data_IF_846548628311
#
_entry.id   IF_846548628311
#
_cell.length_a   1.000
_cell.length_b   1.000
_cell.length_c   1.000
_cell.angle_alpha   90.00
_cell.angle_beta   90.00
_cell.angle_gamma   90.00
#
_symmetry.space_group_name_H-M   'P 1'
#
loop_
_entity.id
_entity.type
_entity.pdbx_description
1 polymer ?
#
# COMPACT_ATOMS: atom_id res chain seq x y z
N UNK A 1 -43.44 24.90 -64.34
CA UNK A 1 -44.06 23.73 -63.70
C UNK A 1 -42.97 22.76 -63.90
N UNK A 2 -42.66 21.55 -65.06
CA UNK A 2 -41.93 20.63 -64.84
C UNK A 2 -40.10 20.89 -64.45
N UNK A 3 -39.74 21.50 -65.32
CA UNK A 3 -38.09 22.23 -64.90
C UNK A 3 -37.95 22.85 -63.54
N UNK A 4 -38.73 23.35 -62.79
CA UNK A 4 -38.88 23.78 -61.62
C UNK A 4 -38.94 22.42 -60.30
N UNK A 5 -39.76 21.69 -60.93
CA UNK A 5 -40.10 20.61 -60.20
C UNK A 5 -39.08 19.92 -60.11
N UNK A 6 -37.82 19.81 -61.47
CA UNK A 6 -37.07 18.97 -61.23
C UNK A 6 -35.66 19.11 -60.79
N UNK A 7 -35.31 20.71 -60.42
CA UNK A 7 -34.85 21.48 -60.28
C UNK A 7 -35.00 21.40 -58.13
N UNK A 8 -36.35 21.40 -58.05
CA UNK A 8 -36.96 20.87 -56.05
C UNK A 8 -35.86 19.70 -56.20
N UNK A 9 -36.67 19.07 -57.08
CA UNK A 9 -35.85 17.51 -56.71
C UNK A 9 -34.80 17.42 -56.13
N UNK A 10 -33.74 18.02 -57.59
CA UNK A 10 -32.47 17.82 -57.54
C UNK A 10 -31.91 18.32 -55.59
N UNK A 11 -32.32 19.51 -55.44
CA UNK A 11 -31.96 19.93 -54.51
C UNK A 11 -32.23 19.43 -53.44
N UNK A 12 -33.56 18.81 -52.99
CA UNK A 12 -33.77 18.08 -51.94
C UNK A 12 -32.50 16.50 -51.67
N UNK A 13 -32.15 16.02 -53.34
CA UNK A 13 -31.53 14.78 -53.60
C UNK A 13 -29.94 15.13 -53.16
N UNK A 14 -29.69 16.16 -53.05
CA UNK A 14 -27.91 17.09 -52.63
C UNK A 14 -28.10 17.40 -51.29
N UNK A 15 -29.60 17.88 -50.77
CA UNK A 15 -29.39 17.68 -49.04
C UNK A 15 -29.77 16.14 -48.14
N UNK A 16 -30.34 15.60 -49.09
CA UNK A 16 -30.07 14.25 -48.10
C UNK A 16 -28.95 13.15 -48.33
N UNK A 17 -28.05 13.93 -49.51
CA UNK A 17 -27.14 12.81 -49.98
C UNK A 17 -25.86 13.70 -48.56
N UNK A 18 -25.95 15.04 -48.26
CA UNK A 18 -25.51 15.99 -47.69
C UNK A 18 -25.56 14.99 -45.91
N UNK A 19 -26.77 15.08 -45.39
CA UNK A 19 -27.39 14.40 -44.37
C UNK A 19 -27.13 13.21 -44.00
N UNK A 20 -26.99 12.28 -44.97
CA UNK A 20 -26.55 10.76 -45.15
C UNK A 20 -24.96 10.99 -44.83
N UNK A 21 -23.77 11.91 -45.52
CA UNK A 21 -22.37 12.23 -45.48
C UNK A 21 -22.18 12.58 -43.53
N UNK A 22 -22.98 13.31 -43.21
CA UNK A 22 -22.66 13.53 -42.29
C UNK A 22 -22.89 12.83 -41.23
N UNK A 23 -24.22 12.18 -41.30
CA UNK A 23 -24.87 11.09 -39.91
C UNK A 23 -23.56 9.82 -39.95
N UNK A 24 -23.11 9.69 -41.43
CA UNK A 24 -22.15 8.88 -41.25
C UNK A 24 -20.54 8.88 -41.38
N UNK A 25 -20.31 10.40 -40.98
CA UNK A 25 -19.14 10.68 -40.38
C UNK A 25 -19.28 10.50 -38.98
N UNK A 26 -20.36 11.16 -38.47
CA UNK A 26 -20.36 11.34 -36.97
C UNK A 26 -20.61 9.69 -36.06
N UNK A 27 -21.03 8.75 -36.94
CA UNK A 27 -21.35 7.30 -36.83
C UNK A 27 -19.71 6.93 -36.49
N UNK A 28 -18.92 7.04 -37.84
CA UNK A 28 -17.44 6.80 -37.78
C UNK A 28 -16.47 6.99 -36.68
N UNK A 29 -16.86 8.53 -36.13
CA UNK A 29 -16.30 9.32 -35.04
C UNK A 29 -16.14 8.67 -33.66
N UNK A 30 -17.84 8.09 -33.67
CA UNK A 30 -18.11 7.46 -32.25
C UNK A 30 -17.24 6.11 -31.82
N UNK A 31 -17.60 5.67 -33.04
CA UNK A 31 -17.21 4.19 -33.19
C UNK A 31 -15.55 4.60 -32.94
N UNK A 32 -14.57 5.09 -33.61
CA UNK A 32 -13.72 5.32 -33.18
C UNK A 32 -12.98 5.97 -31.56
N UNK A 33 -13.93 6.92 -30.99
CA UNK A 33 -13.64 7.31 -30.09
C UNK A 33 -14.63 6.12 -28.74
N UNK A 34 -15.14 5.04 -29.14
CA UNK A 34 -15.41 4.22 -28.56
C UNK A 34 -14.36 2.87 -27.99
N UNK A 35 -13.66 3.10 -29.51
CA UNK A 35 -12.79 1.96 -29.35
C UNK A 35 -11.34 2.66 -28.74
N UNK A 36 -11.05 3.75 -29.11
CA UNK A 36 -10.15 4.22 -27.91
C UNK A 36 -10.06 4.15 -26.15
N UNK A 37 -11.44 4.65 -25.73
CA UNK A 37 -12.05 4.48 -24.59
C UNK A 37 -12.00 3.29 -24.33
N UNK A 38 -12.34 2.17 -24.68
CA UNK A 38 -12.61 0.52 -24.64
C UNK A 38 -10.85 -0.20 -24.61
N UNK A 39 -9.44 0.68 -25.58
CA UNK A 39 -8.42 0.27 -24.65
C UNK A 39 -7.74 0.65 -23.94
N UNK A 40 -8.06 1.87 -23.58
CA UNK A 40 -7.79 2.66 -22.10
C UNK A 40 -8.35 2.25 -20.96
N UNK A 41 -9.90 1.98 -21.08
CA UNK A 41 -10.60 1.27 -19.94
C UNK A 41 -9.36 -0.25 -19.57
N UNK A 42 -9.50 -0.96 -20.50
CA UNK A 42 -9.16 -2.39 -20.69
C UNK A 42 -7.43 -2.49 -20.26
N UNK A 43 -6.50 -1.58 -20.58
CA UNK A 43 -5.21 -1.16 -19.58
C UNK A 43 -5.26 -0.95 -18.15
N UNK A 44 -6.10 0.00 -18.23
CA UNK A 44 -6.73 0.54 -16.54
C UNK A 44 -6.74 -0.98 -15.52
N UNK A 45 -7.56 -1.31 -16.09
CA UNK A 45 -8.34 -2.48 -15.46
C UNK A 45 -7.05 -3.83 -15.94
N UNK A 46 -6.32 -3.71 -16.16
CA UNK A 46 -5.05 -4.70 -15.66
C UNK A 46 -4.53 -4.75 -15.58
N UNK A 47 -3.79 -3.19 -15.34
CA UNK A 47 -3.02 -3.05 -14.14
C UNK A 47 -3.68 -2.52 -13.13
N UNK A 48 -4.90 -2.59 -12.75
CA UNK A 48 -5.28 -2.56 -11.18
C UNK A 48 -5.43 -4.15 -10.86
N UNK A 49 -5.99 -5.23 -11.80
CA UNK A 49 -5.85 -6.45 -11.33
C UNK A 49 -4.09 -6.96 -10.90
N UNK A 50 -3.14 -6.15 -12.41
CA UNK A 50 -2.02 -6.83 -11.92
C UNK A 50 -1.42 -6.36 -10.13
N UNK A 51 -1.61 -5.34 -10.06
CA UNK A 51 -1.20 -4.56 -8.24
C UNK A 51 -2.22 -5.12 -7.13
N UNK A 52 -3.35 -5.62 -7.59
CA UNK A 52 -4.37 -6.02 -6.55
C UNK A 52 -3.60 -7.76 -6.66
N UNK A 53 -3.27 -8.33 -7.55
CA UNK A 53 -2.46 -10.11 -7.73
C UNK A 53 -0.97 -9.36 -6.62
N UNK A 54 -0.53 -8.79 -6.84
CA UNK A 54 0.87 -8.24 -6.36
C UNK A 54 0.59 -8.21 -4.51
N UNK A 55 -0.41 -7.45 -4.92
CA UNK A 55 -0.50 -7.43 -2.60
C UNK A 55 -1.43 -8.20 -2.36
N UNK A 56 -1.99 -9.37 -3.15
CA UNK A 56 -2.25 -10.47 -2.80
C UNK A 56 -1.43 -11.86 -2.31
N UNK A 57 -0.55 -11.71 -3.38
CA UNK A 57 0.80 -12.86 -3.10
C UNK A 57 1.53 -11.99 -1.89
N UNK A 58 2.07 -11.11 -1.90
CA UNK A 58 2.78 -10.39 -0.49
C UNK A 58 2.11 -10.98 0.74
N UNK A 59 0.83 -10.61 0.23
CA UNK A 59 0.10 -11.13 1.81
C UNK A 59 0.02 -12.68 2.34
N UNK A 60 0.10 -12.73 1.05
CA UNK A 60 -0.02 -14.57 1.45
C UNK A 60 1.53 -15.41 1.87
N UNK A 61 2.16 -14.51 1.56
CA UNK A 61 3.75 -15.15 1.65
C UNK A 61 4.29 -14.69 2.77
N UNK A 62 4.01 -13.39 2.96
CA UNK A 62 4.08 -13.08 4.74
C UNK A 62 3.53 -13.77 5.49
N UNK A 63 2.22 -14.19 5.23
CA UNK A 63 1.47 -15.07 6.24
C UNK A 63 2.42 -16.43 6.55
N UNK A 64 2.79 -17.12 5.43
CA UNK A 64 3.64 -18.22 5.02
C UNK A 64 4.88 -17.72 6.01
N UNK A 65 5.87 -16.74 5.81
CA UNK A 65 7.18 -16.34 7.01
C UNK A 65 6.43 -16.51 7.97
N UNK A 66 5.14 -15.76 8.49
CA UNK A 66 5.02 -16.03 10.03
C UNK A 66 4.63 -17.45 10.55
N UNK A 67 3.69 -17.99 9.35
CA UNK A 67 3.60 -19.52 10.34
C UNK A 67 4.75 -20.30 10.29
N UNK A 68 5.81 -19.81 9.32
CA UNK A 68 6.94 -20.70 9.88
C UNK A 68 7.60 -20.92 10.50
N UNK A 69 7.85 -19.15 10.90
CA UNK A 69 8.20 -18.54 12.11
C UNK A 69 8.19 -19.00 13.42
N UNK A 70 6.46 -18.71 13.31
CA UNK A 70 5.73 -19.36 14.80
C UNK A 70 5.83 -20.95 15.09
N UNK A 71 6.38 -21.85 14.09
CA UNK A 71 6.24 -23.26 13.92
C UNK A 71 7.78 -23.51 14.27
N UNK A 72 8.59 -22.60 14.17
CA UNK A 72 10.25 -22.44 14.41
C UNK A 72 10.23 -22.11 15.93
N UNK A 73 9.62 -21.02 16.16
CA UNK A 73 9.61 -20.09 17.72
C UNK A 73 8.73 -21.67 18.71
N UNK A 74 8.05 -22.23 18.03
CA UNK A 74 7.07 -23.28 19.11
C UNK A 74 7.83 -24.64 18.95
N UNK A 75 8.86 -24.84 18.90
CA UNK A 75 9.82 -26.12 18.18
C UNK A 75 10.58 -25.61 19.76
N UNK A 76 11.62 -24.19 19.03
CA UNK A 76 12.83 -23.64 20.16
C UNK A 76 11.83 -23.77 21.83
N UNK A 77 10.78 -23.43 22.04
CA UNK A 77 9.90 -23.32 23.28
C UNK A 77 9.64 -24.74 23.91
N UNK A 78 9.51 -25.19 23.02
CA UNK A 78 9.24 -26.77 23.41
C UNK A 78 10.61 -27.75 24.09
N UNK A 79 11.86 -27.41 23.70
CA UNK A 79 12.56 -27.69 23.96
C UNK A 79 13.52 -26.67 24.89
N UNK A 80 13.20 -25.53 25.04
CA UNK A 80 13.50 -24.71 25.66
C UNK A 80 13.17 -25.23 27.37
N UNK A 81 11.41 -25.40 27.59
CA UNK A 81 10.73 -26.15 28.31
C UNK A 81 11.20 -27.37 28.79
N UNK A 82 12.03 -28.15 27.98
CA UNK A 82 12.28 -30.13 28.18
C UNK A 82 13.54 -29.79 28.90
N UNK A 83 14.44 -28.84 28.31
CA UNK A 83 15.33 -28.26 29.45
C UNK A 83 15.61 -27.91 30.52
N UNK A 84 14.57 -27.17 30.87
CA UNK A 84 14.01 -26.21 31.95
C UNK A 84 13.38 -27.11 33.19
N UNK A 85 13.02 -28.68 32.35
CA UNK A 85 11.99 -28.90 33.20
C UNK A 85 13.13 -30.67 33.90
N UNK A 86 14.22 -30.73 33.12
CA UNK A 86 14.97 -31.65 33.50
C UNK A 86 15.47 -31.89 34.82
N UNK A 87 15.35 -32.85 35.24
CA UNK A 87 15.92 -33.16 36.97
C UNK A 87 17.64 -32.73 37.25
N UNK A 88 17.72 -32.25 37.24
CA UNK A 88 19.65 -31.95 37.55
C UNK A 88 20.49 -32.65 37.86
N UNK A 89 20.03 -33.92 38.99
CA UNK A 89 20.20 -34.46 39.93
C UNK A 89 20.31 -36.09 39.08
N UNK A 90 19.55 -36.08 38.02
CA UNK A 90 19.87 -37.35 37.16
C UNK A 90 20.91 -37.34 36.35
N UNK A 91 21.77 -35.90 35.99
CA UNK A 91 22.85 -35.70 35.40
C UNK A 91 23.78 -36.55 35.64
N UNK A 92 24.93 -36.53 34.45
CA UNK A 92 26.30 -36.96 34.80
C UNK A 92 26.74 -35.49 35.23
N UNK A 93 27.86 -35.08 35.81
CA UNK A 93 28.61 -34.07 36.26
C UNK A 93 28.81 -33.20 35.01
N UNK A 94 29.23 -33.60 33.62
CA UNK A 94 29.54 -32.96 32.99
C UNK A 94 28.56 -32.63 31.86
N UNK A 95 27.42 -32.89 32.10
CA UNK A 95 25.87 -32.90 31.48
C UNK A 95 25.33 -31.66 32.57
N UNK A 96 25.54 -31.78 33.67
CA UNK A 96 25.25 -30.59 34.81
C UNK A 96 25.43 -29.40 34.38
N UNK A 97 26.80 -29.44 34.44
CA UNK A 97 27.35 -27.97 34.20
C UNK A 97 26.49 -26.87 32.90
N UNK A 98 27.12 -28.31 31.84
CA UNK A 98 26.20 -28.35 30.20
C UNK A 98 24.49 -27.36 30.61
N UNK A 99 24.19 -28.03 31.26
CA UNK A 99 22.51 -28.04 31.97
C UNK A 99 22.50 -26.40 32.75
N UNK A 100 23.17 -25.99 33.37
CA UNK A 100 23.01 -25.06 34.02
C UNK A 100 23.40 -23.75 33.34
N UNK A 101 24.73 -24.31 32.05
CA UNK A 101 24.78 -22.93 31.10
C UNK A 101 23.56 -22.63 29.95
N UNK A 102 23.06 -23.85 29.83
CA UNK A 102 21.88 -23.65 28.74
C UNK A 102 20.61 -23.60 29.62
N UNK A 103 20.34 -23.05 31.23
CA UNK A 103 19.31 -22.58 31.59
C UNK A 103 19.50 -21.40 31.93
N UNK A 104 20.61 -20.78 32.15
CA UNK A 104 21.05 -19.42 32.41
C UNK A 104 20.99 -18.71 31.36
N UNK A 105 21.00 -18.99 29.83
CA UNK A 105 21.05 -18.78 28.42
C UNK A 105 19.66 -18.66 28.85
N UNK A 106 18.95 -19.78 28.77
CA UNK A 106 17.56 -19.51 28.44
C UNK A 106 16.81 -18.55 29.42
N UNK A 107 17.31 -18.29 30.83
CA UNK A 107 16.38 -17.60 31.46
C UNK A 107 16.81 -16.02 31.54
N UNK A 108 17.85 -16.19 30.54
CA UNK A 108 18.59 -14.57 30.32
C UNK A 108 17.53 -14.43 28.92
N UNK A 109 17.61 -14.99 27.63
CA UNK A 109 16.74 -14.60 26.50
C UNK A 109 15.15 -14.15 27.04
N UNK A 110 14.59 -15.28 27.94
CA UNK A 110 13.33 -14.69 28.49
C UNK A 110 13.23 -13.80 28.71
N UNK A 111 14.02 -13.03 29.76
CA UNK A 111 13.91 -11.68 30.26
C UNK A 111 13.82 -11.22 29.64
N UNK A 112 14.66 -11.10 28.40
CA UNK A 112 14.79 -9.96 27.17
C UNK A 112 13.37 -9.57 26.62
N UNK A 113 13.23 -11.07 26.53
CA UNK A 113 11.98 -10.99 25.44
C UNK A 113 10.41 -10.60 26.63
N UNK A 114 10.80 -10.82 27.63
CA UNK A 114 9.45 -10.08 28.53
C UNK A 114 9.69 -8.74 28.71
N UNK A 115 10.85 -7.90 28.73
CA UNK A 115 11.46 -6.42 28.71
C UNK A 115 11.08 -5.65 27.52
N UNK A 116 9.47 -5.79 26.83
CA UNK A 116 9.64 -5.64 25.58
C UNK A 116 9.49 -3.95 25.47
N UNK A 117 9.41 -2.86 24.55
CA UNK A 117 9.95 -1.80 24.53
C UNK A 117 9.18 -1.13 25.42
N UNK A 118 9.64 -0.36 26.11
CA UNK A 118 9.59 0.56 26.78
C UNK A 118 10.00 2.03 26.36
N UNK A 119 8.90 2.24 25.15
CA UNK A 119 9.23 3.26 24.53
C UNK A 119 7.51 3.63 24.10
N UNK A 120 6.86 4.99 25.19
CA UNK A 120 5.98 5.77 24.39
C UNK A 120 5.81 5.84 23.58
N UNK A 121 4.82 5.72 23.33
CA UNK A 121 4.02 6.58 21.88
C UNK A 121 2.70 6.33 22.18
N UNK A 122 1.99 7.38 22.60
CA UNK A 122 0.40 7.49 22.77
C UNK A 122 0.30 7.87 21.09
N UNK A 123 -0.39 6.82 20.35
CA UNK A 123 -1.28 7.21 19.07
C UNK A 123 -2.22 6.21 18.45
N UNK A 124 -2.90 5.66 19.38
CA UNK A 124 -3.74 4.51 19.58
C UNK A 124 -4.89 5.68 18.72
N UNK A 125 -4.62 5.03 17.08
CA UNK A 125 -5.82 5.66 16.14
C UNK A 125 -7.50 4.84 16.28
N UNK A 126 -7.64 5.34 17.42
CA UNK A 126 -8.91 5.89 17.44
C UNK A 126 -9.66 5.57 16.79
N UNK A 127 -10.45 4.73 15.83
CA UNK A 127 -11.04 4.73 14.99
C UNK A 127 -12.62 5.22 15.42
N UNK A 128 -13.38 6.24 15.17
CA UNK A 128 -14.62 6.20 15.47
C UNK A 128 -15.37 5.72 14.61
N UNK A 129 -16.17 4.69 14.90
CA UNK A 129 -17.64 3.81 14.67
C UNK A 129 -18.74 5.21 14.94
N UNK A 130 -19.00 5.66 14.18
CA UNK A 130 -20.61 6.24 13.94
C UNK A 130 -20.87 7.25 15.10
N UNK A 131 -21.12 8.61 14.91
CA UNK A 131 -22.10 9.61 15.33
C UNK A 131 -22.26 10.84 13.91
N UNK A 132 -23.31 10.51 13.45
CA UNK A 132 -23.68 12.00 12.45
C UNK A 132 -24.33 13.01 13.22
N UNK A 133 -23.95 14.21 13.06
CA UNK A 133 -24.88 15.17 13.34
C UNK A 133 -23.87 16.22 12.57
N UNK A 134 -24.18 16.96 11.71
CA UNK A 134 -24.28 18.29 11.33
C UNK A 134 -23.80 19.40 12.34
N UNK A 135 -22.58 19.88 11.54
CA UNK A 135 -22.56 21.66 12.15
C UNK A 135 -21.51 22.23 11.02
N UNK A 136 -22.03 23.30 10.80
CA UNK A 136 -21.61 24.17 9.74
C UNK A 136 -20.69 25.31 10.14
N UNK A 137 -19.82 25.90 9.01
CA UNK A 137 -18.99 27.17 9.34
C UNK A 137 -17.81 27.24 9.96
N UNK A 138 -17.14 28.34 8.71
CA UNK A 138 -15.49 29.25 9.35
C UNK A 138 -14.89 28.00 10.19
N UNK A 139 -13.64 28.40 9.67
CA UNK A 139 -13.13 29.71 8.92
C UNK A 139 -11.56 30.12 9.53
N UNK A 140 -10.54 30.62 9.23
CA UNK A 140 -9.54 31.24 9.66
C UNK A 140 -8.91 30.70 10.36
N UNK A 141 -7.30 30.77 10.31
CA UNK A 141 -5.97 31.31 9.87
C UNK A 141 -5.32 31.59 11.58
N UNK A 142 -4.09 32.12 11.24
CA UNK A 142 -3.14 32.83 12.05
C UNK A 142 -2.69 31.81 13.40
N UNK A 143 -1.38 31.63 14.48
CA UNK A 143 -0.14 32.39 14.43
C UNK A 143 0.69 31.58 15.11
N UNK A 144 1.78 32.29 14.86
CA UNK A 144 2.91 31.83 15.84
C UNK A 144 2.80 30.87 17.20
N UNK A 145 4.39 30.63 17.82
CA UNK A 145 6.36 31.08 16.95
C UNK A 145 7.07 30.40 17.86
N UNK A 146 8.24 30.81 17.70
CA UNK A 146 9.60 30.84 18.63
C UNK A 146 10.29 28.92 18.27
N UNK A 147 11.40 28.56 18.13
CA UNK A 147 12.39 29.72 18.41
C UNK A 147 13.45 29.68 19.03
N UNK A 148 14.91 29.63 18.48
CA UNK A 148 16.38 29.02 18.99
C UNK A 148 16.47 27.67 18.82
N UNK A 149 18.00 27.40 18.00
CA UNK A 149 18.47 27.91 17.80
C UNK A 149 20.36 27.33 17.88
N UNK A 150 21.06 26.49 16.98
CA UNK A 150 22.37 26.19 16.62
C UNK A 150 23.08 25.92 15.26
N UNK A 151 23.23 27.40 14.97
CA UNK A 151 24.56 27.39 13.81
C UNK A 151 25.41 27.23 13.94
N UNK A 152 26.39 26.32 13.26
CA UNK A 152 27.55 26.45 12.78
C UNK A 152 27.92 25.85 11.76
N UNK A 153 27.58 26.07 10.36
CA UNK A 153 28.54 26.74 9.54
C UNK A 153 30.02 25.85 9.34
N UNK A 154 29.90 24.99 8.05
CA UNK A 154 30.75 25.67 6.79
C UNK A 154 30.81 24.73 5.59
N UNK A 155 29.64 24.65 4.76
CA UNK A 155 29.66 24.43 3.71
C UNK A 155 29.99 26.07 2.69
N UNK A 156 30.59 25.63 1.13
CA UNK A 156 31.21 26.76 0.38
C UNK A 156 32.50 27.49 0.76
N UNK A 157 33.19 27.23 -0.07
CA UNK A 157 33.54 26.06 -1.38
C UNK A 157 34.95 26.91 -2.14
N UNK A 158 35.32 26.04 -3.28
CA UNK A 158 36.07 27.43 -4.11
C UNK A 158 36.07 26.49 -5.59
N UNK A 159 35.74 26.87 -6.59
CA UNK A 159 35.54 26.94 -8.21
C UNK A 159 37.03 27.08 -8.67
N UNK A 160 37.07 26.36 -9.51
CA UNK A 160 38.22 26.12 -10.76
C UNK A 160 39.55 27.35 -10.32
N UNK A 161 40.72 26.32 -10.68
CA UNK A 161 41.88 26.98 -11.98
C UNK A 161 43.05 25.86 -12.52
N UNK A 162 42.97 25.94 -13.56
CA UNK A 162 44.04 25.37 -14.14
C UNK A 162 44.33 23.62 -14.35
#
# INVERSE_FOLDING_TARGET
MKREQEAASLRENIDAMVQSNELMLLKSLEIKKELVEKKAKEKQEKWKMLKEEGLRKASIEERKARTSENKSMSLLLAEENKIMSMNHNDMEDLNQIWHDMARGEILNRRMVASAGPCSSSGDVFSAPYGANVDDFVAGVGTSDGGGFGGADELQYGLRGAE
#
